data_IF_203641853797
#
_entry.id   IF_203641853797
#
_cell.length_a   1.000
_cell.length_b   1.000
_cell.length_c   1.000
_cell.angle_alpha   90.00
_cell.angle_beta   90.00
_cell.angle_gamma   90.00
#
_symmetry.space_group_name_H-M   'P 1'
#
loop_
_entity.id
_entity.type
_entity.pdbx_description
1 polymer ?
#
# COMPACT_ATOMS: atom_id res chain seq x y z
N UNK A 1 60.99 23.66 -98.07
CA UNK A 1 60.00 24.42 -96.96
C UNK A 1 59.08 23.44 -95.68
N UNK A 2 59.45 23.01 -94.69
CA UNK A 2 59.70 23.96 -93.55
C UNK A 2 57.92 24.01 -93.23
N UNK A 3 56.64 24.23 -94.36
CA UNK A 3 55.84 24.70 -93.59
C UNK A 3 54.86 23.31 -93.79
N UNK A 4 55.03 22.03 -94.26
CA UNK A 4 54.71 20.77 -94.40
C UNK A 4 54.82 20.70 -92.51
N UNK A 5 56.16 20.61 -92.14
CA UNK A 5 56.48 19.84 -90.98
C UNK A 5 56.12 20.89 -89.16
N UNK A 6 55.76 21.91 -90.23
CA UNK A 6 54.93 23.15 -89.01
C UNK A 6 53.52 23.02 -88.55
N UNK A 7 52.98 22.30 -89.93
CA UNK A 7 50.87 22.02 -89.84
C UNK A 7 51.29 20.94 -89.33
N UNK A 8 51.90 19.97 -89.33
CA UNK A 8 51.93 18.21 -88.51
C UNK A 8 52.40 18.77 -87.05
N UNK A 9 52.82 19.75 -86.77
CA UNK A 9 53.13 19.69 -85.41
C UNK A 9 52.11 20.68 -84.73
N UNK A 10 51.89 21.41 -85.58
CA UNK A 10 50.44 22.78 -85.16
C UNK A 10 49.31 21.75 -84.44
N UNK A 11 49.10 20.42 -85.46
CA UNK A 11 47.62 19.87 -85.37
C UNK A 11 48.05 18.89 -83.67
N UNK A 12 49.15 17.90 -83.46
CA UNK A 12 49.58 17.71 -82.72
C UNK A 12 49.33 18.17 -81.19
N UNK A 13 49.91 19.89 -81.29
CA UNK A 13 50.03 20.34 -80.26
C UNK A 13 48.29 21.02 -79.81
N UNK A 14 47.37 21.00 -80.86
CA UNK A 14 46.28 21.12 -80.54
C UNK A 14 45.11 20.35 -79.98
N UNK A 15 45.55 18.68 -80.36
CA UNK A 15 44.48 18.31 -79.77
C UNK A 15 44.85 17.78 -78.30
N UNK A 16 46.40 18.08 -77.60
CA UNK A 16 47.15 17.72 -76.96
C UNK A 16 46.19 18.84 -75.62
N UNK A 17 45.85 20.08 -75.99
CA UNK A 17 45.25 20.79 -75.27
C UNK A 17 44.08 20.54 -74.11
N UNK A 18 43.29 19.82 -75.22
CA UNK A 18 42.07 19.45 -74.40
C UNK A 18 41.50 18.05 -73.70
N UNK A 19 43.07 17.30 -73.38
CA UNK A 19 42.51 16.43 -72.95
C UNK A 19 42.36 16.48 -71.23
N UNK A 20 43.52 17.59 -70.93
CA UNK A 20 43.27 17.76 -69.44
C UNK A 20 42.14 18.36 -68.48
N UNK A 21 41.33 18.99 -69.18
CA UNK A 21 40.40 19.80 -68.50
C UNK A 21 39.34 18.54 -68.03
N UNK A 22 38.92 17.72 -68.74
CA UNK A 22 37.80 16.96 -68.26
C UNK A 22 38.40 15.94 -67.41
N UNK A 23 39.70 15.28 -67.23
CA UNK A 23 39.94 14.60 -66.10
C UNK A 23 39.87 15.20 -65.29
N UNK A 24 40.22 16.68 -64.86
CA UNK A 24 40.19 17.38 -63.61
C UNK A 24 38.84 17.51 -63.28
N UNK A 25 37.54 17.51 -64.06
CA UNK A 25 36.37 17.49 -63.69
C UNK A 25 35.91 16.60 -63.16
N UNK A 26 35.95 15.32 -63.64
CA UNK A 26 36.21 13.85 -63.44
C UNK A 26 36.88 13.77 -61.99
N UNK A 27 37.95 14.04 -61.59
CA UNK A 27 38.23 13.72 -60.69
C UNK A 27 38.08 14.45 -59.68
N UNK A 28 37.56 16.02 -59.62
CA UNK A 28 36.56 16.76 -58.62
C UNK A 28 35.30 16.07 -58.62
N UNK A 29 34.73 15.65 -59.30
CA UNK A 29 33.49 14.70 -59.08
C UNK A 29 33.62 13.54 -58.45
N UNK A 30 34.67 12.84 -58.83
CA UNK A 30 34.77 11.52 -57.88
C UNK A 30 35.43 11.71 -56.73
N UNK A 31 36.23 12.71 -56.38
CA UNK A 31 36.07 12.71 -54.88
C UNK A 31 34.83 13.51 -54.46
N UNK A 32 33.79 14.68 -55.27
CA UNK A 32 32.43 14.66 -54.54
C UNK A 32 32.12 13.80 -54.18
N UNK A 33 31.73 13.01 -54.64
CA UNK A 33 30.76 11.41 -54.59
C UNK A 33 31.77 10.39 -53.58
N UNK A 34 32.53 10.46 -53.33
CA UNK A 34 33.36 9.97 -52.30
C UNK A 34 33.16 10.28 -50.76
N UNK A 35 33.10 11.89 -51.16
CA UNK A 35 32.77 12.68 -49.79
C UNK A 35 31.23 12.30 -49.37
N UNK A 36 30.47 12.57 -49.92
CA UNK A 36 28.80 12.16 -50.00
C UNK A 36 29.47 10.74 -49.23
N UNK A 37 29.45 9.68 -50.09
CA UNK A 37 29.67 8.11 -49.80
C UNK A 37 30.01 7.98 -47.95
N UNK A 38 31.03 8.97 -47.60
CA UNK A 38 31.72 8.60 -46.52
C UNK A 38 30.57 9.89 -45.54
N UNK A 39 29.95 10.49 -45.77
CA UNK A 39 28.97 10.92 -44.86
C UNK A 39 27.62 10.27 -44.70
N UNK A 40 27.30 9.61 -45.87
CA UNK A 40 25.90 8.88 -46.24
C UNK A 40 26.29 7.39 -44.70
N UNK A 41 27.68 6.85 -45.24
CA UNK A 41 28.42 5.63 -44.69
C UNK A 41 28.04 6.16 -42.75
N UNK A 42 28.57 7.41 -42.86
CA UNK A 42 28.19 7.96 -41.45
C UNK A 42 26.81 8.91 -40.52
N UNK A 43 26.10 8.68 -41.48
CA UNK A 43 24.75 8.34 -41.50
C UNK A 43 23.93 7.29 -41.07
N UNK A 44 24.40 5.79 -41.88
CA UNK A 44 23.58 4.54 -41.82
C UNK A 44 24.34 4.24 -40.26
N UNK A 45 25.41 4.19 -40.06
CA UNK A 45 26.05 3.88 -38.60
C UNK A 45 25.04 4.76 -37.87
N UNK A 46 24.99 5.77 -38.06
CA UNK A 46 24.37 6.79 -36.42
C UNK A 46 22.89 6.19 -36.14
N UNK A 47 22.31 5.83 -37.46
CA UNK A 47 20.77 5.34 -37.79
C UNK A 47 20.89 3.82 -37.30
N UNK A 48 22.12 2.98 -37.19
CA UNK A 48 21.94 1.26 -37.14
C UNK A 48 22.33 1.55 -35.47
N UNK A 49 23.13 2.80 -34.97
CA UNK A 49 23.59 2.46 -33.64
C UNK A 49 22.05 2.92 -32.73
N UNK A 50 21.40 4.07 -33.52
CA UNK A 50 19.93 4.33 -32.79
C UNK A 50 18.94 3.32 -33.12
N UNK A 51 19.11 2.71 -33.99
CA UNK A 51 17.82 1.54 -33.93
C UNK A 51 18.35 0.40 -32.91
N UNK A 52 19.81 -0.21 -32.77
CA UNK A 52 20.29 -0.98 -31.69
C UNK A 52 19.63 -0.47 -30.23
N UNK A 53 20.17 0.79 -30.22
CA UNK A 53 19.53 1.79 -28.59
C UNK A 53 18.17 1.37 -28.26
N UNK A 54 17.10 1.82 -29.26
CA UNK A 54 15.85 1.81 -29.16
C UNK A 54 15.32 0.26 -29.21
N UNK A 55 15.75 -1.09 -29.92
CA UNK A 55 15.69 -2.18 -29.66
C UNK A 55 15.87 -2.49 -28.62
N UNK A 56 16.86 -2.47 -27.57
CA UNK A 56 17.51 -2.25 -26.14
C UNK A 56 16.45 -1.65 -25.27
N UNK A 57 16.32 -0.74 -25.70
CA UNK A 57 15.04 0.25 -24.61
C UNK A 57 13.45 -0.72 -24.80
N UNK A 58 12.83 -0.70 -26.01
CA UNK A 58 11.93 -1.76 -25.57
C UNK A 58 11.97 -2.74 -24.95
N UNK A 59 13.07 -4.07 -25.72
CA UNK A 59 13.20 -4.80 -24.40
C UNK A 59 12.95 -5.02 -22.91
N UNK A 60 13.85 -3.67 -22.67
CA UNK A 60 14.11 -3.17 -21.28
C UNK A 60 12.72 -2.92 -20.32
N UNK A 61 11.99 -1.99 -21.30
CA UNK A 61 11.00 -1.56 -21.10
C UNK A 61 9.53 -2.74 -20.92
N UNK A 62 9.34 -3.61 -22.13
CA UNK A 62 8.67 -5.14 -21.66
C UNK A 62 9.50 -5.75 -20.79
N UNK A 63 10.38 -5.93 -20.32
CA UNK A 63 10.99 -6.51 -18.88
C UNK A 63 10.28 -5.70 -17.63
N UNK A 64 10.53 -4.56 -17.68
CA UNK A 64 9.78 -3.92 -16.75
C UNK A 64 8.16 -3.87 -16.59
N UNK A 65 7.38 -3.66 -17.74
CA UNK A 65 5.90 -3.80 -17.74
C UNK A 65 5.78 -5.42 -17.24
N UNK A 66 6.19 -6.43 -17.83
CA UNK A 66 6.07 -8.03 -17.26
C UNK A 66 6.47 -7.49 -15.52
N UNK A 67 6.90 -7.06 -15.21
CA UNK A 67 7.71 -7.23 -13.76
C UNK A 67 6.15 -6.30 -12.87
N UNK A 68 6.14 -5.10 -13.65
CA UNK A 68 4.94 -4.76 -12.88
C UNK A 68 3.08 -5.26 -13.00
N UNK A 69 3.17 -6.30 -13.98
CA UNK A 69 2.18 -7.19 -14.44
C UNK A 69 2.22 -8.02 -13.08
N UNK A 70 3.23 -8.91 -13.03
CA UNK A 70 3.45 -9.84 -11.75
C UNK A 70 3.29 -9.18 -10.69
N UNK A 71 3.45 -8.07 -10.43
CA UNK A 71 3.86 -7.66 -8.91
C UNK A 71 2.20 -7.40 -8.92
N UNK A 72 1.53 -6.64 -9.76
CA UNK A 72 -0.16 -6.14 -9.44
C UNK A 72 -0.91 -7.20 -9.43
N UNK A 73 -0.68 -8.71 -9.93
CA UNK A 73 -1.35 -9.76 -9.98
C UNK A 73 -1.16 -10.12 -8.61
N UNK A 74 0.05 -10.34 -7.69
CA UNK A 74 0.29 -10.83 -6.73
C UNK A 74 -0.52 -9.45 -5.22
N UNK A 75 -0.39 -8.75 -5.63
CA UNK A 75 -1.11 -7.54 -5.07
C UNK A 75 -2.56 -7.68 -4.76
N UNK A 76 -3.51 -7.96 -6.28
CA UNK A 76 -4.07 -8.29 -6.10
C UNK A 76 -5.08 -8.96 -5.57
N UNK A 77 -3.94 -10.38 -5.47
CA UNK A 77 -4.70 -11.67 -4.26
C UNK A 77 -4.11 -11.35 -3.30
N UNK A 78 -3.45 -10.67 -2.32
CA UNK A 78 -3.14 -9.87 -1.22
C UNK A 78 -4.55 -9.29 -1.04
N UNK A 79 -4.46 -8.30 -1.42
CA UNK A 79 -5.65 -7.28 -1.25
C UNK A 79 -7.33 -8.12 -1.10
N UNK A 80 -7.43 -9.07 -2.35
CA UNK A 80 -8.86 -10.21 -1.72
C UNK A 80 -8.51 -11.01 -0.76
N UNK A 81 -7.63 -11.54 -0.49
CA UNK A 81 -7.56 -12.18 0.99
C UNK A 81 -7.77 -11.20 1.91
N UNK A 82 -6.97 -10.64 2.36
CA UNK A 82 -7.11 -9.65 3.46
C UNK A 82 -8.39 -9.02 3.54
N UNK A 83 -8.65 -8.53 2.25
CA UNK A 83 -10.13 -7.85 2.50
C UNK A 83 -11.73 -8.95 2.61
N UNK A 84 -11.54 -10.34 2.41
CA UNK A 84 -11.96 -11.49 3.20
C UNK A 84 -11.74 -11.10 4.54
N UNK A 85 -10.57 -11.58 4.92
CA UNK A 85 -10.55 -12.20 6.48
C UNK A 85 -10.47 -10.49 7.41
N UNK A 86 -10.63 -9.20 6.82
CA UNK A 86 -10.66 -7.90 7.38
C UNK A 86 -12.46 -7.73 7.25
N UNK A 87 -13.27 -8.42 6.29
CA UNK A 87 -15.01 -8.54 6.40
C UNK A 87 -15.04 -8.98 8.02
N UNK A 88 -14.17 -10.70 7.99
CA UNK A 88 -14.45 -11.51 9.38
C UNK A 88 -14.19 -10.97 10.55
N UNK A 89 -13.26 -10.19 10.61
CA UNK A 89 -12.52 -9.26 11.76
C UNK A 89 -13.75 -8.10 12.41
N UNK A 90 -14.44 -7.10 11.64
CA UNK A 90 -15.04 -6.54 11.65
C UNK A 90 -15.99 -7.06 12.23
N UNK A 91 -16.88 -8.41 11.86
CA UNK A 91 -17.99 -9.04 11.98
C UNK A 91 -17.59 -9.19 13.99
N UNK A 92 -16.54 -10.00 13.53
CA UNK A 92 -16.09 -10.28 15.55
C UNK A 92 -15.60 -8.88 16.05
N UNK A 93 -15.21 -7.65 15.57
CA UNK A 93 -15.40 -6.85 16.42
C UNK A 93 -16.86 -6.20 17.03
N UNK A 94 -17.95 -6.38 15.97
CA UNK A 94 -19.45 -6.35 16.37
C UNK A 94 -19.31 -6.92 17.50
N UNK A 95 -19.53 -7.96 17.34
CA UNK A 95 -19.72 -9.31 18.19
C UNK A 95 -19.37 -9.01 19.83
N UNK A 96 -17.53 -8.75 19.40
CA UNK A 96 -17.45 -8.37 20.81
C UNK A 96 -17.66 -7.02 21.62
N UNK A 97 -18.08 -6.11 20.98
CA UNK A 97 -18.63 -4.52 21.31
C UNK A 97 -20.25 -5.22 21.83
N UNK A 98 -20.74 -5.56 21.05
CA UNK A 98 -22.17 -6.37 21.70
C UNK A 98 -21.89 -7.18 23.11
N UNK A 99 -21.09 -7.84 22.99
CA UNK A 99 -20.77 -8.40 24.47
C UNK A 99 -20.27 -7.69 25.31
N UNK A 100 -19.08 -6.22 24.97
CA UNK A 100 -18.89 -5.51 25.84
C UNK A 100 -20.23 -4.77 26.78
N UNK A 101 -20.84 -4.29 25.39
CA UNK A 101 -22.21 -3.53 25.87
C UNK A 101 -22.73 -4.36 27.39
N UNK A 102 -23.35 -5.80 26.92
CA UNK A 102 -23.79 -6.50 27.64
C UNK A 102 -23.34 -6.77 28.87
N UNK A 103 -22.34 -6.68 29.22
CA UNK A 103 -20.90 -7.11 30.82
C UNK A 103 -21.21 -5.63 31.27
N UNK A 104 -21.57 -4.60 30.47
CA UNK A 104 -21.17 -3.32 31.03
C UNK A 104 -22.65 -3.18 31.63
N UNK A 105 -23.57 -3.57 31.19
CA UNK A 105 -24.88 -3.53 31.65
C UNK A 105 -24.90 -4.34 32.99
N UNK A 106 -24.45 -5.72 32.93
CA UNK A 106 -24.10 -6.69 34.14
C UNK A 106 -23.95 -6.12 35.61
N UNK A 107 -22.22 -5.33 34.86
CA UNK A 107 -21.96 -4.53 35.97
C UNK A 107 -22.94 -2.82 36.44
N UNK A 108 -23.42 -2.68 35.53
CA UNK A 108 -24.24 -1.40 36.06
C UNK A 108 -25.55 -2.05 36.90
N UNK A 109 -25.79 -3.12 36.74
CA UNK A 109 -26.78 -4.21 37.56
C UNK A 109 -26.26 -4.61 39.08
N UNK A 110 -24.91 -5.13 38.99
CA UNK A 110 -24.44 -5.20 40.49
C UNK A 110 -24.36 -3.82 40.96
N UNK A 111 -23.93 -3.23 40.61
CA UNK A 111 -23.26 -1.84 41.24
C UNK A 111 -24.71 -1.25 41.63
N UNK A 112 -25.80 -1.32 41.22
CA UNK A 112 -27.10 -0.98 41.86
C UNK A 112 -27.50 -1.80 42.75
N UNK A 113 -27.27 -3.47 42.50
CA UNK A 113 -27.10 -3.99 44.20
C UNK A 113 -26.87 -3.86 45.01
N UNK A 114 -25.46 -3.44 45.07
CA UNK A 114 -24.60 -3.60 45.72
C UNK A 114 -25.29 -2.31 46.82
N UNK A 115 -25.24 -1.19 46.42
CA UNK A 115 -25.89 0.18 46.98
C UNK A 115 -27.56 -0.28 47.64
N UNK A 116 -28.05 -1.33 46.86
CA UNK A 116 -29.29 -1.45 47.66
C UNK A 116 -29.26 -2.14 48.76
N UNK A 117 -28.69 -3.38 48.87
CA UNK A 117 -28.25 -4.41 49.62
C UNK A 117 -27.08 -3.51 50.82
N UNK A 118 -26.35 -2.39 50.87
CA UNK A 118 -25.81 -1.57 51.82
C UNK A 118 -26.21 -0.65 52.52
N UNK A 119 -27.39 -0.18 51.54
CA UNK A 119 -28.50 0.78 51.95
C UNK A 119 -29.66 -0.11 53.44
N UNK A 120 -30.15 -1.68 53.01
CA UNK A 120 -30.89 -2.27 53.48
C UNK A 120 -29.94 -2.54 54.91
N UNK A 121 -28.69 -3.53 54.82
CA UNK A 121 -28.22 -3.59 56.25
C UNK A 121 -27.46 -1.76 57.07
N UNK A 122 -27.66 -0.95 56.60
CA UNK A 122 -27.72 0.41 57.49
C UNK A 122 -28.84 0.55 58.12
N UNK A 123 -29.82 0.37 56.96
CA UNK A 123 -31.11 0.70 57.66
C UNK A 123 -31.74 -0.33 58.68
N UNK A 124 -31.41 -1.64 58.72
CA UNK A 124 -31.36 -2.23 59.99
C UNK A 124 -30.81 -2.50 61.45
N UNK A 125 -29.52 -1.74 60.89
CA UNK A 125 -28.39 -1.29 61.91
C UNK A 125 -28.97 -0.47 62.52
N UNK A 126 -29.56 0.59 62.14
CA UNK A 126 -30.14 1.67 62.91
C UNK A 126 -31.42 1.26 63.62
N UNK A 127 -32.28 0.78 63.10
CA UNK A 127 -33.52 0.08 63.84
C UNK A 127 -33.33 -0.56 64.91
N UNK A 128 -32.20 -1.56 64.58
CA UNK A 128 -31.76 -1.98 66.30
C UNK A 128 -30.78 -1.80 66.93
N UNK A 129 -30.73 -0.28 66.72
CA UNK A 129 -29.68 0.35 67.90
C UNK A 129 -30.15 1.28 68.82
N UNK A 130 -32.00 1.95 67.89
CA UNK A 130 -32.65 2.43 68.94
C UNK A 130 -33.08 2.13 69.92
N UNK A 131 -33.08 0.77 70.40
CA UNK A 131 -33.57 0.43 71.55
C UNK A 131 -32.02 -0.46 72.33
N UNK A 132 -31.42 -0.10 73.76
CA UNK A 132 -31.03 -0.83 74.46
C UNK A 132 -31.60 -2.14 74.84
N UNK A 133 -31.19 -3.29 75.01
CA UNK A 133 -31.75 -4.74 75.17
C UNK A 133 -31.86 -4.52 76.63
N UNK A 134 -33.31 -4.61 76.93
CA UNK A 134 -33.58 -4.93 78.04
C UNK A 134 -34.64 -5.93 78.78
N UNK A 135 -34.55 -6.48 77.30
CA UNK A 135 -35.63 -8.20 77.27
C UNK A 135 -35.40 -9.13 76.60
N UNK A 136 -35.89 -10.17 76.42
CA UNK A 136 -35.95 -11.57 75.97
C UNK A 136 -36.08 -11.19 74.30
N UNK A 137 -36.99 -10.21 74.44
CA UNK A 137 -37.26 -9.71 72.43
C UNK A 137 -35.88 -9.43 71.88
N UNK A 138 -35.01 -8.39 72.64
CA UNK A 138 -33.88 -7.53 72.28
C UNK A 138 -32.86 -8.64 71.82
N UNK A 139 -33.24 -9.89 72.27
CA UNK A 139 -31.82 -10.92 72.53
C UNK A 139 -32.00 -11.38 70.90
N UNK A 140 -32.90 -11.96 70.54
CA UNK A 140 -33.95 -12.74 69.60
C UNK A 140 -33.62 -11.43 67.95
N UNK A 141 -33.98 -10.10 68.55
CA UNK A 141 -33.79 -8.98 67.53
C UNK A 141 -32.12 -8.93 67.52
N UNK A 142 -31.25 -8.85 68.03
CA UNK A 142 -29.80 -8.74 67.99
C UNK A 142 -29.06 -9.86 67.10
N UNK A 143 -29.86 -11.23 67.64
CA UNK A 143 -29.54 -12.46 66.98
C UNK A 143 -29.50 -12.56 65.27
N UNK A 144 -31.19 -12.08 65.17
CA UNK A 144 -31.62 -11.93 63.64
C UNK A 144 -30.92 -10.88 62.80
N UNK A 145 -30.32 -9.38 63.66
CA UNK A 145 -29.54 -8.62 63.40
C UNK A 145 -27.91 -9.21 63.07
N UNK A 146 -27.74 -10.19 63.84
CA UNK A 146 -26.11 -10.79 63.04
C UNK A 146 -26.47 -11.62 61.84
N UNK A 147 -27.43 -12.40 62.03
CA UNK A 147 -27.58 -13.43 60.92
C UNK A 147 -27.64 -12.57 59.82
N UNK A 148 -28.46 -11.47 59.99
CA UNK A 148 -28.88 -10.83 58.31
C UNK A 148 -27.34 -10.19 58.08
N UNK A 149 -26.37 -9.38 59.19
CA UNK A 149 -25.33 -8.61 58.32
C UNK A 149 -24.57 -9.93 57.79
N UNK A 150 -24.49 -11.27 58.01
CA UNK A 150 -23.68 -12.11 57.64
C UNK A 150 -24.17 -12.53 56.28
N UNK A 151 -25.67 -12.80 55.93
CA UNK A 151 -26.08 -13.34 55.25
C UNK A 151 -26.12 -11.78 54.09
N UNK A 152 -26.05 -10.42 54.22
CA UNK A 152 -25.75 -9.62 53.43
C UNK A 152 -24.46 -9.59 53.45
N UNK A 153 -23.03 -9.32 53.94
CA UNK A 153 -21.93 -9.86 54.18
C UNK A 153 -21.50 -10.63 52.96
N UNK A 154 -21.98 -11.71 52.85
CA UNK A 154 -21.57 -13.08 51.91
C UNK A 154 -22.32 -12.81 50.27
N UNK A 155 -23.12 -11.61 50.11
CA UNK A 155 -24.26 -11.48 49.21
C UNK A 155 -23.18 -10.54 48.24
N UNK A 156 -22.42 -9.29 49.43
CA UNK A 156 -21.96 -8.12 48.62
C UNK A 156 -20.51 -8.68 48.12
N UNK A 157 -20.06 -9.73 49.10
CA UNK A 157 -18.60 -10.61 48.55
C UNK A 157 -18.87 -11.45 47.17
N UNK A 158 -20.02 -11.52 47.47
CA UNK A 158 -20.00 -12.35 45.91
C UNK A 158 -20.62 -11.36 44.49
N UNK A 159 -20.75 -10.47 44.73
CA UNK A 159 -21.01 -9.85 43.74
C UNK A 159 -20.48 -8.71 42.91
N UNK A 160 -18.92 -8.35 44.36
CA UNK A 160 -17.97 -7.64 44.23
C UNK A 160 -17.04 -8.67 43.51
N UNK A 161 -16.73 -9.82 43.66
CA UNK A 161 -16.19 -10.98 42.94
C UNK A 161 -16.68 -10.97 41.57
N UNK A 162 -18.32 -10.60 41.45
CA UNK A 162 -18.79 -10.82 39.78
C UNK A 162 -17.99 -9.55 39.47
N UNK A 163 -18.57 -8.74 39.67
CA UNK A 163 -18.18 -6.88 38.85
C UNK A 163 -16.54 -7.10 38.62
N UNK A 164 -15.60 -7.50 39.44
CA UNK A 164 -14.43 -7.83 39.42
C UNK A 164 -14.19 -8.24 38.34
N UNK A 165 -14.86 -9.69 38.37
CA UNK A 165 -14.75 -10.82 36.66
C UNK A 165 -14.95 -10.10 35.58
N UNK A 166 -16.32 -9.77 35.41
CA UNK A 166 -16.75 -8.54 34.21
C UNK A 166 -16.08 -7.62 34.25
N UNK A 167 -15.27 -6.40 34.88
CA UNK A 167 -13.86 -5.81 34.50
C UNK A 167 -13.13 -6.40 33.46
N UNK A 168 -12.66 -7.42 34.29
CA UNK A 168 -11.81 -8.47 33.54
C UNK A 168 -11.63 -8.29 32.32
N UNK A 169 -13.16 -9.17 31.75
CA UNK A 169 -13.56 -9.61 30.98
C UNK A 169 -13.66 -8.52 29.80
N UNK A 170 -14.00 -7.38 30.19
CA UNK A 170 -14.14 -6.20 29.43
C UNK A 170 -13.31 -5.59 28.71
N UNK A 171 -11.68 -5.66 29.65
CA UNK A 171 -10.26 -5.16 29.51
C UNK A 171 -9.82 -6.37 28.07
N UNK A 172 -9.94 -7.66 28.51
CA UNK A 172 -9.73 -8.70 27.47
C UNK A 172 -10.37 -8.37 26.00
N UNK A 173 -11.77 -7.92 26.04
CA UNK A 173 -12.32 -7.72 24.46
C UNK A 173 -11.39 -6.64 23.79
N UNK A 174 -11.36 -5.50 24.74
CA UNK A 174 -10.48 -4.54 24.19
C UNK A 174 -9.35 -4.10 23.50
N UNK A 175 -8.67 -5.13 24.60
CA UNK A 175 -6.96 -6.36 24.07
C UNK A 175 -7.49 -6.18 22.51
N UNK A 176 -8.47 -7.46 22.68
CA UNK A 176 -8.64 -8.16 21.42
C UNK A 176 -9.04 -7.08 20.20
N UNK A 177 -10.36 -5.93 20.56
CA UNK A 177 -10.51 -4.86 19.26
C UNK A 177 -9.29 -4.47 18.70
N UNK A 178 -8.37 -4.06 19.73
CA UNK A 178 -7.30 -3.38 19.22
C UNK A 178 -6.59 -3.95 18.01
N UNK A 179 -6.18 -5.37 18.98
CA UNK A 179 -4.87 -6.00 17.91
C UNK A 179 -5.90 -5.74 16.89
N UNK A 180 -6.97 -6.37 16.44
CA UNK A 180 -7.74 -6.47 15.24
C UNK A 180 -7.70 -5.54 14.24
N UNK A 181 -7.99 -3.83 15.33
CA UNK A 181 -7.67 -2.65 14.30
C UNK A 181 -6.45 -2.49 14.09
N UNK A 182 -5.20 -2.80 14.78
CA UNK A 182 -3.80 -2.81 13.90
C UNK A 182 -3.86 -3.84 12.55
N UNK A 183 -4.27 -5.02 12.54
CA UNK A 183 -4.04 -5.92 11.76
C UNK A 183 -4.75 -5.08 10.46
N UNK A 184 -5.48 -4.45 10.49
CA UNK A 184 -6.61 -3.71 9.28
C UNK A 184 -5.81 -2.49 8.32
N UNK A 185 -4.70 -1.83 9.31
CA UNK A 185 -3.78 -1.09 8.61
C UNK A 185 -2.97 -1.60 7.48
N UNK A 186 -2.32 -3.29 7.83
CA UNK A 186 -1.90 -3.68 6.43
C UNK A 186 -2.64 -3.79 5.50
N UNK A 187 -4.18 -4.05 5.46
CA UNK A 187 -4.45 -3.82 4.19
C UNK A 187 -4.58 -2.74 3.14
N UNK A 188 -4.91 -1.65 4.04
CA UNK A 188 -4.92 -0.28 3.64
C UNK A 188 -3.33 0.39 3.43
N UNK A 189 -2.03 -0.27 4.19
CA UNK A 189 -0.91 -0.05 3.08
C UNK A 189 -0.79 -0.86 1.70
N UNK A 190 -1.36 -1.91 1.83
CA UNK A 190 -1.54 -2.94 0.28
C UNK A 190 -2.62 -2.52 -0.35
N UNK A 191 -3.41 -1.94 -0.37
CA UNK A 191 -4.38 -1.30 -0.98
C UNK A 191 -3.57 -0.01 -1.88
N UNK A 192 -2.71 0.87 -1.10
CA UNK A 192 -1.86 1.93 -1.45
C UNK A 192 -1.06 1.79 -2.58
N UNK A 193 -0.30 0.46 -1.84
CA UNK A 193 0.65 0.02 -2.36
C UNK A 193 0.14 -0.26 -4.26
N UNK A 194 -1.00 -0.99 -4.22
CA UNK A 194 -1.11 -1.53 -5.53
C UNK A 194 -1.87 -0.38 -6.15
N UNK A 195 -2.29 0.51 -5.37
CA UNK A 195 -2.83 1.92 -6.70
C UNK A 195 -1.44 2.37 -7.61
N UNK A 196 -0.18 2.44 -6.07
CA UNK A 196 0.25 3.05 -6.68
C UNK A 196 1.46 2.09 -7.59
N UNK A 197 1.47 1.14 -7.64
CA UNK A 197 1.84 -0.18 -8.75
C UNK A 197 1.18 0.19 -10.36
N UNK A 198 0.24 -0.03 -10.07
CA UNK A 198 -0.81 0.17 -11.03
C UNK A 198 -0.64 1.67 -11.79
N UNK A 199 -0.17 2.78 -10.89
CA UNK A 199 0.05 4.34 -11.67
C UNK A 199 1.18 4.32 -12.05
N UNK A 200 2.04 3.53 -11.82
CA UNK A 200 3.40 3.26 -12.21
C UNK A 200 3.52 2.42 -13.98
N UNK A 201 3.03 1.34 -13.56
CA UNK A 201 2.40 0.76 -14.78
C UNK A 201 2.00 1.72 -15.96
N UNK A 202 0.76 2.62 -15.65
CA UNK A 202 0.23 3.69 -16.59
C UNK A 202 1.21 4.58 -16.88
N UNK A 203 2.17 5.25 -16.42
CA UNK A 203 2.93 6.21 -16.29
C UNK A 203 4.23 5.77 -17.53
N UNK A 204 4.41 4.27 -17.12
CA UNK A 204 5.64 3.46 -18.16
C UNK A 204 4.80 3.51 -19.83
N UNK A 205 3.74 2.86 -19.89
CA UNK A 205 2.98 2.99 -20.90
C UNK A 205 3.03 4.39 -21.63
N UNK A 206 2.72 5.17 -20.95
CA UNK A 206 2.69 6.76 -21.46
C UNK A 206 3.89 7.22 -21.98
N UNK A 207 4.96 6.98 -20.99
CA UNK A 207 6.39 7.26 -21.82
C UNK A 207 6.92 6.51 -23.42
N UNK A 208 6.40 4.89 -23.02
CA UNK A 208 6.78 3.94 -24.41
C UNK A 208 6.24 4.66 -25.68
N UNK A 209 4.70 5.15 -25.11
CA UNK A 209 3.54 5.73 -26.52
C UNK A 209 4.54 7.31 -27.17
N UNK A 210 5.02 7.98 -25.89
CA UNK A 210 6.01 8.95 -26.32
C UNK A 210 6.83 8.81 -27.40
N UNK A 211 7.77 8.06 -26.37
CA UNK A 211 9.18 7.52 -27.19
C UNK A 211 9.19 6.73 -28.78
N UNK A 212 7.60 5.97 -28.56
CA UNK A 212 7.23 5.40 -29.76
C UNK A 212 6.58 6.53 -31.03
N UNK A 213 6.16 7.20 -30.26
CA UNK A 213 6.05 8.85 -31.41
C UNK A 213 6.97 9.75 -31.78
N UNK A 214 7.96 9.61 -31.14
CA UNK A 214 9.62 10.51 -31.33
C UNK A 214 10.14 9.28 -32.80
N UNK A 215 9.67 8.21 -32.48
CA UNK A 215 11.03 7.58 -33.54
C UNK A 215 10.41 7.63 -35.10
N UNK A 216 8.73 8.31 -35.27
CA UNK A 216 8.27 8.03 -36.01
C UNK A 216 8.75 9.44 -36.93
N UNK A 217 8.99 10.54 -36.49
CA UNK A 217 9.67 11.86 -37.12
C UNK A 217 11.00 11.99 -37.73
#
# INVERSE_FOLDING_TARGET
>A
MRLIFLLLSAVYCFAASKLPQSAHAIDKDIKKTKAVISQKDKEVKRLNNSIDDAANDIINEQKNLKGLDVQIASLEGDVAKLSKEFELKMKQIDEYEAQKNKLENEKSEIEKKLVEFMTKDLAASVVITENAPNDQDDIVKAQISKNLSKVVGDHVKKLKAEYVQRQQMIKELEVKVRAIKLSVLSLEQKKAQLAKTKQDKLKLIDKIKKQAEAYKK
#
